data_IF_411122105272
#
_entry.id   IF_411122105272
#
_cell.length_a   1.000
_cell.length_b   1.000
_cell.length_c   1.000
_cell.angle_alpha   90.00
_cell.angle_beta   90.00
_cell.angle_gamma   90.00
#
_symmetry.space_group_name_H-M   'P 1'
#
loop_
_entity.id
_entity.type
_entity.pdbx_description
1 polymer ?
#
# COMPACT_ATOMS: atom_id res chain seq x y z
N UNK A 1 28.93 33.39 -54.03
CA UNK A 1 28.68 31.55 -53.53
C UNK A 1 27.98 31.06 -52.48
N UNK A 2 27.59 29.69 -52.09
CA UNK A 2 26.62 28.73 -51.74
C UNK A 2 26.47 29.34 -50.15
N UNK A 3 24.83 29.69 -49.77
CA UNK A 3 24.75 29.41 -48.31
C UNK A 3 24.34 27.89 -48.25
N UNK A 4 25.44 27.23 -47.49
CA UNK A 4 25.41 25.78 -46.75
C UNK A 4 24.12 25.14 -46.08
N UNK A 5 23.03 24.82 -46.06
CA UNK A 5 22.25 24.11 -44.97
C UNK A 5 22.52 23.08 -44.22
N UNK A 6 21.91 22.67 -43.80
CA UNK A 6 21.83 21.19 -43.27
C UNK A 6 22.72 20.65 -41.80
N UNK A 7 21.47 20.86 -40.51
CA UNK A 7 21.12 19.15 -39.99
C UNK A 7 22.17 19.27 -38.58
N UNK A 8 21.51 19.87 -37.97
CA UNK A 8 21.75 19.40 -36.30
C UNK A 8 20.89 17.90 -35.83
N UNK A 9 21.45 17.23 -36.02
CA UNK A 9 21.23 15.64 -35.55
C UNK A 9 21.40 16.22 -33.98
N UNK A 10 20.39 16.34 -33.33
CA UNK A 10 19.84 15.68 -31.70
C UNK A 10 19.43 14.50 -31.57
N UNK A 11 20.77 13.75 -31.69
CA UNK A 11 20.14 12.39 -31.23
C UNK A 11 19.69 12.39 -29.44
N UNK A 12 17.95 12.55 -29.12
CA UNK A 12 17.86 12.30 -28.21
C UNK A 12 17.35 10.57 -27.72
N UNK A 13 18.43 10.01 -27.15
CA UNK A 13 18.33 8.66 -27.08
C UNK A 13 17.57 9.04 -25.73
N UNK A 14 16.46 8.37 -25.78
CA UNK A 14 15.08 8.69 -24.80
C UNK A 14 15.65 7.02 -24.33
N UNK A 15 16.03 7.05 -23.54
CA UNK A 15 16.10 5.35 -22.50
C UNK A 15 15.05 5.23 -21.72
N UNK A 16 13.84 5.23 -22.56
CA UNK A 16 12.88 4.25 -21.75
C UNK A 16 13.03 3.31 -21.13
N UNK A 17 13.24 3.25 -20.21
CA UNK A 17 13.79 2.19 -18.93
C UNK A 17 11.99 1.67 -18.81
N UNK A 18 11.77 1.07 -19.92
CA UNK A 18 10.46 0.15 -19.33
C UNK A 18 11.01 -1.21 -18.28
N UNK A 19 10.87 -0.51 -16.86
CA UNK A 19 11.17 -1.09 -15.73
C UNK A 19 10.17 -2.51 -16.09
N UNK A 20 10.71 -3.77 -15.84
CA UNK A 20 9.29 -4.95 -15.94
C UNK A 20 9.16 -5.00 -14.61
N UNK A 21 8.11 -3.94 -14.29
CA UNK A 21 7.19 -4.39 -13.40
C UNK A 21 7.03 -6.18 -13.10
N UNK A 22 7.71 -6.33 -12.71
CA UNK A 22 7.62 -8.23 -12.05
C UNK A 22 6.51 -8.07 -11.42
N UNK A 23 5.35 -8.29 -11.48
CA UNK A 23 4.40 -8.16 -11.12
C UNK A 23 4.21 -9.40 -9.95
N UNK A 24 4.07 -9.86 -8.80
CA UNK A 24 4.18 -10.64 -8.14
C UNK A 24 2.80 -11.28 -8.39
N UNK A 25 2.45 -12.84 -9.21
CA UNK A 25 1.36 -13.43 -9.43
C UNK A 25 0.56 -13.90 -8.56
N UNK A 26 -0.70 -13.23 -7.66
CA UNK A 26 -1.21 -14.30 -6.57
C UNK A 26 -2.35 -15.17 -6.84
N UNK A 27 -2.39 -16.51 -6.80
CA UNK A 27 -3.55 -17.06 -7.06
C UNK A 27 -4.75 -16.98 -6.37
N UNK A 28 -5.77 -16.27 -6.47
CA UNK A 28 -6.89 -16.39 -6.04
C UNK A 28 -7.42 -14.84 -5.41
N UNK A 29 -8.59 -14.33 -6.29
CA UNK A 29 -8.81 -12.75 -5.52
C UNK A 29 -7.72 -11.86 -6.31
N UNK A 30 -6.84 -12.04 -7.40
CA UNK A 30 -5.58 -11.06 -8.43
C UNK A 30 -5.98 -10.02 -8.53
N UNK A 31 -7.43 -9.93 -8.84
CA UNK A 31 -7.50 -8.56 -9.70
C UNK A 31 -7.63 -7.71 -8.67
N UNK A 32 -8.17 -7.52 -7.76
CA UNK A 32 -8.44 -6.50 -6.97
C UNK A 32 -7.28 -6.54 -6.00
N UNK A 33 -6.49 -7.22 -5.36
CA UNK A 33 -5.37 -6.92 -5.02
C UNK A 33 -3.97 -6.05 -5.64
N UNK A 34 -4.16 -6.50 -7.02
CA UNK A 34 -3.34 -6.22 -8.18
C UNK A 34 -3.82 -4.39 -8.48
N UNK A 35 -5.18 -4.21 -8.69
CA UNK A 35 -5.57 -3.19 -9.04
C UNK A 35 -5.32 -1.76 -7.83
N UNK A 36 -5.35 -2.13 -6.56
CA UNK A 36 -5.15 -1.77 -4.79
C UNK A 36 -3.95 -2.21 -4.91
N UNK A 37 -2.78 -2.40 -5.16
CA UNK A 37 -1.10 -2.57 -4.65
C UNK A 37 -0.87 -1.07 -4.85
N UNK A 38 0.17 -0.78 -4.18
CA UNK A 38 1.29 0.01 -4.44
C UNK A 38 2.09 0.16 -5.04
N UNK A 39 2.24 0.68 -6.25
CA UNK A 39 3.10 0.44 -7.47
C UNK A 39 4.62 1.37 -6.82
N UNK A 40 5.61 1.10 -7.58
CA UNK A 40 6.97 1.50 -7.22
C UNK A 40 6.69 3.31 -7.18
N UNK A 41 6.07 4.01 -8.44
CA UNK A 41 5.82 4.96 -8.71
C UNK A 41 4.61 5.58 -7.74
N UNK A 42 4.00 4.88 -7.10
CA UNK A 42 3.14 5.48 -5.73
C UNK A 42 3.92 5.54 -4.93
N UNK A 43 5.14 5.58 -4.48
CA UNK A 43 5.79 5.52 -3.34
C UNK A 43 5.90 6.86 -3.00
N UNK A 44 5.98 7.68 -2.03
CA UNK A 44 6.38 8.92 -1.93
C UNK A 44 7.73 9.60 -2.08
N UNK A 45 8.25 10.53 -2.59
CA UNK A 45 9.41 11.08 -2.92
C UNK A 45 10.65 10.66 -1.59
N UNK A 46 11.34 10.23 -1.32
CA UNK A 46 12.48 10.10 -0.10
C UNK A 46 12.18 9.03 0.24
N UNK A 47 10.94 8.03 0.16
CA UNK A 47 10.98 6.67 0.50
C UNK A 47 10.75 5.72 -0.23
N UNK A 48 11.20 4.49 0.22
CA UNK A 48 11.02 2.75 -0.35
C UNK A 48 10.36 2.14 -0.52
N UNK A 49 10.31 0.79 -0.99
CA UNK A 49 9.87 -0.22 -0.23
C UNK A 49 10.45 -0.74 1.26
N UNK A 50 10.04 -0.44 2.41
CA UNK A 50 10.70 -1.49 3.45
C UNK A 50 11.32 -2.35 3.14
N UNK A 51 12.88 -2.71 4.38
CA UNK A 51 12.88 -4.43 4.00
C UNK A 51 12.04 -5.18 5.21
N UNK A 52 12.17 -6.49 5.02
CA UNK A 52 11.41 -7.31 6.06
C UNK A 52 12.30 -7.42 6.98
N UNK A 53 12.29 -7.40 8.47
CA UNK A 53 13.42 -7.95 9.57
C UNK A 53 13.14 -9.72 9.09
N UNK A 54 14.01 -10.19 9.78
CA UNK A 54 14.13 -12.33 9.76
C UNK A 54 13.01 -12.56 10.52
N UNK A 55 12.87 -11.76 11.54
CA UNK A 55 11.53 -11.83 12.81
C UNK A 55 10.02 -12.36 12.14
N UNK A 56 10.14 -10.90 11.27
CA UNK A 56 8.43 -10.90 10.40
C UNK A 56 8.25 -11.12 9.35
N UNK A 57 9.21 -11.93 8.98
CA UNK A 57 8.86 -13.13 7.52
C UNK A 57 8.13 -13.90 7.72
N UNK A 58 8.05 -14.43 8.71
CA UNK A 58 6.53 -15.05 8.70
C UNK A 58 5.42 -14.52 8.35
N UNK A 59 4.99 -13.58 8.71
CA UNK A 59 3.90 -12.59 8.58
C UNK A 59 4.00 -12.08 7.50
N UNK A 60 5.08 -11.03 7.11
CA UNK A 60 5.46 -10.42 5.87
C UNK A 60 6.48 -11.39 4.77
N UNK A 61 6.14 -12.31 3.75
CA UNK A 61 6.70 -12.90 3.24
C UNK A 61 7.70 -12.21 2.40
N UNK A 62 7.27 -10.87 2.14
CA UNK A 62 7.93 -9.46 1.48
C UNK A 62 7.74 -8.03 1.54
N UNK A 63 7.86 -7.33 0.86
CA UNK A 63 7.28 -6.33 0.68
C UNK A 63 7.51 -5.56 -0.87
N UNK A 64 6.50 -5.23 -1.11
CA UNK A 64 4.89 -5.56 -0.49
C UNK A 64 4.55 -6.69 -0.84
N UNK A 65 3.38 -6.69 -0.06
CA UNK A 65 3.09 -8.18 -0.02
C UNK A 65 1.85 -8.92 0.78
N UNK A 66 1.13 -9.93 -0.01
CA UNK A 66 -0.28 -10.23 -0.06
C UNK A 66 -0.01 -11.68 1.60
N UNK A 67 -0.94 -11.30 2.76
CA UNK A 67 -0.57 -11.63 4.18
C UNK A 67 -1.46 -12.65 4.21
N UNK A 68 -0.74 -13.80 4.53
CA UNK A 68 -1.22 -15.35 4.82
C UNK A 68 -1.96 -15.35 5.83
N UNK A 69 -2.97 -16.45 5.99
CA UNK A 69 -3.38 -16.62 7.41
C UNK A 69 -3.32 -16.48 8.55
N UNK A 70 -2.16 -17.07 8.78
CA UNK A 70 -1.46 -16.82 10.36
C UNK A 70 -1.36 -15.56 10.38
N UNK A 71 -0.29 -14.67 9.40
CA UNK A 71 0.00 -13.25 9.16
C UNK A 71 -1.57 -12.45 9.78
N UNK A 72 -2.69 -12.96 8.92
CA UNK A 72 -4.27 -12.17 9.14
C UNK A 72 -4.17 -12.55 10.75
N UNK A 73 -4.18 -13.57 11.57
CA UNK A 73 -4.13 -13.96 12.57
C UNK A 73 -3.69 -13.48 13.52
N UNK A 74 -2.42 -13.26 13.20
CA UNK A 74 -1.60 -12.03 14.05
C UNK A 74 -1.43 -10.93 14.78
N UNK A 75 -2.28 -9.78 13.09
CA UNK A 75 -2.10 -8.27 12.80
C UNK A 75 -3.00 -8.29 13.08
N UNK A 76 -4.61 -8.93 12.78
CA UNK A 76 -6.08 -8.14 13.17
C UNK A 76 -6.22 -7.40 14.42
N UNK A 77 -5.39 -8.31 15.30
CA UNK A 77 -6.47 -7.64 16.59
C UNK A 77 -5.11 -6.39 17.04
N UNK A 78 -4.06 -6.13 16.24
CA UNK A 78 -2.52 -5.76 16.40
C UNK A 78 -2.70 -3.87 15.48
N UNK A 79 -4.18 -4.14 14.44
CA UNK A 79 -3.90 -3.27 13.48
C UNK A 79 -4.96 -2.43 14.02
N UNK A 80 -6.24 -2.86 14.78
CA UNK A 80 -7.18 -1.87 15.45
C UNK A 80 -7.89 -2.82 16.55
N UNK A 81 -8.01 -2.20 17.78
CA UNK A 81 -9.11 -2.88 19.13
C UNK A 81 -9.89 -3.74 18.34
N UNK A 82 -9.87 -5.02 19.46
CA UNK A 82 -11.17 -6.12 18.60
C UNK A 82 -10.99 -6.39 17.73
N UNK A 83 -9.91 -6.61 16.55
CA UNK A 83 -10.09 -6.41 15.40
C UNK A 83 -10.21 -8.13 15.25
N UNK A 84 -11.31 -9.09 14.54
CA UNK A 84 -11.44 -9.90 14.48
C UNK A 84 -11.10 -10.76 12.86
N UNK A 85 -9.92 -12.07 12.59
CA UNK A 85 -9.15 -12.43 12.35
C UNK A 85 -10.29 -13.06 11.00
N UNK A 86 -11.09 -14.04 11.66
CA UNK A 86 -11.84 -14.45 11.64
C UNK A 86 -13.10 -13.97 10.15
N UNK A 87 -13.44 -12.46 10.50
CA UNK A 87 -13.75 -11.76 9.55
C UNK A 87 -13.28 -11.32 8.36
N UNK A 88 -11.84 -11.67 8.04
CA UNK A 88 -11.01 -11.00 6.76
C UNK A 88 -11.24 -11.94 6.17
N UNK A 89 -10.92 -11.86 4.68
CA UNK A 89 -11.03 -12.96 3.54
C UNK A 89 -9.79 -12.65 3.28
N UNK A 90 -9.02 -11.44 3.26
CA UNK A 90 -7.88 -11.51 2.63
C UNK A 90 -6.97 -10.02 3.18
N UNK A 91 -5.82 -10.19 3.05
CA UNK A 91 -5.01 -8.76 3.39
C UNK A 91 -4.13 -8.42 2.75
N UNK A 92 -3.48 -7.27 2.19
CA UNK A 92 -2.20 -7.13 1.29
C UNK A 92 -1.76 -6.22 2.36
N UNK A 93 -0.52 -5.60 2.16
CA UNK A 93 0.67 -5.05 2.62
C UNK A 93 1.50 -4.10 2.28
N UNK A 94 2.02 -2.89 2.50
CA UNK A 94 2.84 -2.16 1.89
C UNK A 94 3.65 -1.81 2.50
N UNK A 95 4.78 -1.98 3.45
CA UNK A 95 5.46 -0.33 4.27
C UNK A 95 6.80 0.00 3.50
N UNK A 96 6.27 1.23 3.58
CA UNK A 96 7.36 2.32 3.07
C UNK A 96 8.12 2.91 4.14
N UNK A 97 9.52 2.91 3.94
CA UNK A 97 10.86 3.50 5.01
C UNK A 97 11.65 4.23 4.01
N UNK A 98 11.86 4.85 4.80
CA UNK A 98 13.55 6.29 4.53
C UNK A 98 14.71 5.08 4.54
N UNK A 99 15.09 5.41 3.14
CA UNK A 99 16.42 4.75 2.68
C UNK A 99 17.42 4.63 4.11
N UNK A 100 17.43 5.73 5.05
CA UNK A 100 18.57 6.12 6.29
C UNK A 100 17.74 4.75 7.04
N UNK A 101 16.07 4.61 7.18
CA UNK A 101 16.44 3.52 8.23
C UNK A 101 15.39 2.62 7.53
N UNK A 102 15.59 1.72 6.42
CA UNK A 102 15.02 0.96 5.38
C UNK A 102 14.94 -0.17 6.94
N UNK A 103 14.48 -0.61 7.84
CA UNK A 103 13.55 -1.15 8.12
C UNK A 103 12.62 -0.99 9.29
N UNK A 104 12.77 0.54 9.36
CA UNK A 104 11.26 1.21 9.66
C UNK A 104 10.08 0.45 9.36
N UNK A 105 9.05 1.35 9.96
CA UNK A 105 7.51 1.38 9.12
C UNK A 105 6.73 2.83 9.30
N UNK A 106 7.61 3.85 8.47
CA UNK A 106 7.33 4.93 8.64
C UNK A 106 6.02 5.46 8.12
N UNK A 107 5.48 4.63 7.09
CA UNK A 107 4.17 4.62 6.66
C UNK A 107 3.34 3.31 5.82
N UNK A 108 2.77 2.94 6.51
CA UNK A 108 1.99 1.39 6.43
C UNK A 108 0.95 1.50 5.60
N UNK A 109 1.00 1.18 4.79
CA UNK A 109 -0.70 0.95 3.66
C UNK A 109 -1.01 -0.63 3.99
N UNK A 110 -2.72 -0.97 4.58
CA UNK A 110 -3.00 -2.06 4.41
C UNK A 110 -4.21 -2.27 3.83
N UNK A 111 -4.76 -3.14 2.67
CA UNK A 111 -5.58 -3.50 2.00
C UNK A 111 -6.74 -4.46 2.85
N UNK A 112 -7.70 -4.31 3.61
CA UNK A 112 -8.59 -5.43 3.92
C UNK A 112 -9.47 -6.24 3.03
N UNK A 113 -9.45 -7.37 2.94
CA UNK A 113 -11.13 -7.33 2.34
C UNK A 113 -12.24 -8.36 3.43
N UNK A 114 -13.17 -8.30 3.82
CA UNK A 114 -13.81 -8.78 4.58
C UNK A 114 -14.19 -10.09 4.06
N UNK A 115 -15.28 -11.12 4.61
CA UNK A 115 -15.49 -12.16 3.81
C UNK A 115 -17.21 -11.96 3.14
N UNK A 116 -17.76 -10.97 3.58
CA UNK A 116 -18.87 -10.66 3.66
C UNK A 116 -19.65 -8.79 4.26
N UNK A 117 -20.90 -8.74 4.01
CA UNK A 117 -20.91 -7.81 4.26
C UNK A 117 -21.51 -7.70 5.37
N UNK A 118 -21.30 -8.48 5.97
CA UNK A 118 -21.62 -9.05 7.62
C UNK A 118 -20.53 -8.50 8.22
N UNK A 119 -19.57 -8.95 7.72
CA UNK A 119 -18.12 -9.22 8.69
C UNK A 119 -17.76 -7.95 8.24
N UNK A 120 -17.72 -7.19 7.14
CA UNK A 120 -17.66 -5.52 6.96
C UNK A 120 -18.13 -4.64 7.75
N UNK A 121 -19.64 -4.78 7.57
CA UNK A 121 -20.02 -4.08 8.62
C UNK A 121 -19.48 -3.70 10.19
N UNK A 122 -19.28 -4.92 10.86
CA UNK A 122 -18.66 -5.24 12.21
C UNK A 122 -17.27 -4.84 12.58
N UNK A 123 -16.03 -5.31 11.46
CA UNK A 123 -15.12 -4.31 11.64
C UNK A 123 -14.94 -3.21 10.89
N UNK A 124 -15.36 -2.56 10.14
CA UNK A 124 -15.39 -1.23 9.33
C UNK A 124 -15.93 -0.51 10.84
N UNK A 125 -16.67 -0.82 11.41
CA UNK A 125 -17.05 0.12 12.77
C UNK A 125 -16.05 0.23 13.52
N UNK A 126 -15.59 -1.05 13.56
CA UNK A 126 -14.55 -0.77 14.51
C UNK A 126 -13.12 -0.07 14.42
N UNK A 127 -12.64 0.02 12.67
CA UNK A 127 -11.88 0.67 12.22
C UNK A 127 -12.10 2.13 11.92
N UNK A 128 -13.51 2.61 11.95
CA UNK A 128 -13.83 3.98 12.35
C UNK A 128 -13.61 4.92 13.38
N UNK A 129 -14.18 3.88 14.65
CA UNK A 129 -13.75 4.01 15.86
C UNK A 129 -12.46 4.30 15.95
N UNK A 130 -11.57 3.53 15.87
CA UNK A 130 -10.27 3.63 16.22
C UNK A 130 -9.72 5.02 14.99
N UNK A 131 -10.06 4.99 14.10
CA UNK A 131 -9.34 5.88 12.95
C UNK A 131 -10.16 7.33 13.64
N UNK A 132 -11.37 7.84 14.26
CA UNK A 132 -11.62 8.90 14.76
C UNK A 132 -10.90 9.51 16.28
N UNK A 133 -9.72 8.65 16.60
CA UNK A 133 -8.90 8.97 18.00
C UNK A 133 -7.41 9.12 17.42
N UNK A 134 -7.18 8.99 16.23
CA UNK A 134 -6.07 8.75 15.47
C UNK A 134 -5.77 9.64 14.17
N UNK A 135 -6.84 10.55 13.63
CA UNK A 135 -7.30 11.15 12.30
C UNK A 135 -5.96 12.13 11.59
N UNK A 136 -5.22 12.57 12.67
CA UNK A 136 -3.99 12.88 12.17
C UNK A 136 -2.51 12.19 12.07
N UNK A 137 -2.91 10.79 11.89
CA UNK A 137 -2.25 10.00 11.55
C UNK A 137 -2.87 8.14 10.65
N UNK A 138 -3.96 8.72 10.50
CA UNK A 138 -4.10 7.52 9.65
C UNK A 138 -5.00 7.87 8.58
N UNK A 139 -5.21 7.64 7.55
CA UNK A 139 -6.40 7.47 6.55
C UNK A 139 -6.98 6.16 6.21
N UNK A 140 -8.31 6.59 6.16
CA UNK A 140 -9.35 5.83 6.41
C UNK A 140 -10.65 5.72 5.26
N UNK A 141 -10.27 4.50 4.08
CA UNK A 141 -11.42 4.19 3.27
C UNK A 141 -12.03 3.29 2.95
N UNK A 142 -13.03 3.28 2.80
CA UNK A 142 -13.97 1.66 2.81
C UNK A 142 -14.97 1.92 1.16
N UNK A 143 -15.40 0.71 1.16
CA UNK A 143 -16.13 0.27 -0.29
C UNK A 143 -16.88 -0.69 0.47
N UNK A 144 -18.02 -1.50 0.24
CA UNK A 144 -18.52 -2.52 0.51
C UNK A 144 -18.02 -3.55 1.67
N UNK A 145 -17.48 -4.55 0.81
CA UNK A 145 -16.59 -5.45 1.81
C UNK A 145 -14.80 -5.22 2.30
N UNK A 146 -14.51 -4.10 1.68
CA UNK A 146 -12.72 -3.09 1.61
C UNK A 146 -13.22 -2.10 2.43
N UNK A 147 -11.18 -1.93 3.05
CA UNK A 147 -11.02 -1.30 3.98
C UNK A 147 -9.78 -0.92 3.40
N UNK A 148 -9.44 0.35 3.22
CA UNK A 148 -8.02 0.53 3.08
C UNK A 148 -7.84 1.65 4.28
N UNK A 149 -6.46 0.72 4.66
CA UNK A 149 -6.38 1.74 6.58
C UNK A 149 -4.58 1.89 5.84
N UNK A 150 -4.04 3.50 6.05
CA UNK A 150 -3.18 3.95 5.59
C UNK A 150 -2.54 4.51 6.88
N UNK A 151 -1.24 4.25 7.46
CA UNK A 151 -0.57 4.59 9.06
C UNK A 151 0.69 5.88 8.48
N UNK A 152 0.66 6.41 9.57
CA UNK A 152 1.96 7.70 9.20
C UNK A 152 2.32 7.55 10.94
N UNK A 153 3.63 7.09 10.80
CA UNK A 153 4.93 6.91 12.48
C UNK A 153 4.03 8.31 13.15
N UNK A 154 4.72 9.78 12.39
CA UNK A 154 4.44 10.53 13.03
C UNK A 154 3.35 11.53 12.16
N UNK A 155 2.93 12.49 12.47
CA UNK A 155 1.88 13.47 12.20
C UNK A 155 2.25 14.52 10.76
N UNK A 156 3.82 14.57 10.65
CA UNK A 156 3.86 15.68 9.66
C UNK A 156 4.28 14.46 8.46
N UNK A 157 4.50 13.28 8.41
CA UNK A 157 4.20 12.13 7.18
C UNK A 157 2.72 11.80 7.34
N UNK A 158 1.85 12.56 7.59
CA UNK A 158 0.51 12.13 6.99
C UNK A 158 0.05 12.92 5.68
N UNK A 159 0.95 13.87 5.38
CA UNK A 159 0.37 14.63 3.89
C UNK A 159 0.61 13.20 2.72
N UNK A 160 1.91 12.29 3.22
CA UNK A 160 1.92 11.75 2.23
C UNK A 160 1.12 10.24 2.31
N UNK A 161 0.59 10.09 3.27
CA UNK A 161 -0.68 8.63 3.30
C UNK A 161 -2.23 9.56 2.99
N UNK A 162 -2.06 10.78 3.06
CA UNK A 162 -3.39 11.71 2.66
C UNK A 162 -3.28 11.46 0.69
N UNK A 163 -2.17 11.99 0.43
CA UNK A 163 -1.99 12.08 -0.88
C UNK A 163 -1.98 10.40 -1.57
N UNK A 164 -1.65 9.38 -0.98
CA UNK A 164 -1.54 8.38 -1.44
C UNK A 164 -2.87 7.67 -1.13
N UNK A 165 -4.24 8.29 0.00
CA UNK A 165 -5.26 7.64 -0.21
C UNK A 165 -5.78 8.08 -1.45
N UNK A 166 -5.77 9.56 -1.93
CA UNK A 166 -6.80 9.77 -2.75
C UNK A 166 -6.40 9.45 -4.39
N UNK A 167 -5.36 8.92 -4.35
CA UNK A 167 -4.70 8.04 -5.47
C UNK A 167 -5.50 6.72 -5.62
N UNK A 168 -5.47 6.02 -4.38
CA UNK A 168 -6.58 4.89 -4.25
C UNK A 168 -7.66 4.84 -3.98
N UNK A 169 -8.07 6.00 -3.44
CA UNK A 169 -9.58 6.27 -3.49
C UNK A 169 -10.23 6.32 -5.00
N UNK A 170 -9.44 6.79 -5.77
CA UNK A 170 -10.06 6.93 -6.86
C UNK A 170 -9.40 5.45 -7.76
N UNK A 171 -8.45 5.22 -7.73
CA UNK A 171 -8.76 2.96 -8.20
C UNK A 171 -9.95 2.51 -7.90
N UNK A 172 -10.44 2.61 -6.38
CA UNK A 172 -11.28 2.08 -5.87
C UNK A 172 -12.47 2.67 -6.66
N UNK A 173 -12.99 3.50 -6.83
CA UNK A 173 -14.06 4.12 -7.53
C UNK A 173 -14.22 3.39 -9.27
#
# INVERSE_FOLDING_TARGET
>A
MRINNISIVIYLSVIMALGIAMGMVYSGDNSLFSSLAIAPEDVPQGFIFGKIPNFAKKVFTGNPCVVNSDGIRFLASKLYPDGNAANIKGMYVAIMATEARPYGDDLVYYLLVFKDSKSASVEIKKLQDYYQYNKDRIVLITKDTIALLLFADDVDNYKYIAELGQKLQERLN
#
